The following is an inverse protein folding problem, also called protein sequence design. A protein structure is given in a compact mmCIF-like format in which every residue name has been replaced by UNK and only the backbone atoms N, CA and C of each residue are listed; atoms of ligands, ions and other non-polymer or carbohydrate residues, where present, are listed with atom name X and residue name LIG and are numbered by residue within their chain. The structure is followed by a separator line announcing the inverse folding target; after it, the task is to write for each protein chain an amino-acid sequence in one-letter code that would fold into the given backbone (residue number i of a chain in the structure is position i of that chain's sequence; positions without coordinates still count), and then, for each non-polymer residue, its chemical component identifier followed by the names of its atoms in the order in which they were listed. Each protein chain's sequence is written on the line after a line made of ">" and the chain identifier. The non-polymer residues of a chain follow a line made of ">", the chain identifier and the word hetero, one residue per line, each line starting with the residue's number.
data_IF_085492459907
#
_entry.id   IF_085492459907
#
_cell.length_a   1.000
_cell.length_b   1.000
_cell.length_c   1.000
_cell.angle_alpha   90.00
_cell.angle_beta   90.00
_cell.angle_gamma   90.00
#
_symmetry.space_group_name_H-M   'P 1'
#
loop_
_entity.id
_entity.type
_entity.pdbx_description
1 polymer ?
#
# COMPACT_ATOMS: atom_id res chain seq x y z
N UNK A 1 -8.04 28.41 1.40
CA UNK A 1 -8.80 27.28 1.76
C UNK A 1 -8.66 26.27 3.31
N UNK A 2 -9.23 26.04 4.10
CA UNK A 2 -8.94 25.58 5.74
C UNK A 2 -8.83 24.09 4.29
N UNK A 3 -7.77 22.86 5.10
CA UNK A 3 -8.31 21.79 4.62
C UNK A 3 -9.25 21.06 4.83
N UNK A 4 -10.22 21.39 5.63
CA UNK A 4 -11.21 21.16 6.12
C UNK A 4 -12.44 21.70 5.19
N UNK A 5 -12.02 22.47 4.40
CA UNK A 5 -12.96 23.35 3.59
C UNK A 5 -12.90 22.70 2.30
N UNK A 6 -11.99 22.47 1.77
CA UNK A 6 -11.36 21.69 0.53
C UNK A 6 -12.02 20.44 0.81
N UNK A 7 -12.45 19.38 2.06
CA UNK A 7 -12.34 18.02 1.99
C UNK A 7 -13.95 18.23 1.76
N UNK A 8 -14.82 19.50 2.70
CA UNK A 8 -16.52 19.46 2.52
C UNK A 8 -16.32 19.59 0.95
N UNK A 9 -15.92 20.54 0.32
CA UNK A 9 -15.82 20.35 -1.38
C UNK A 9 -16.21 19.09 -1.90
N UNK A 10 -15.50 18.40 -1.97
CA UNK A 10 -15.15 17.06 -2.11
C UNK A 10 -16.60 15.85 -2.12
N UNK A 11 -17.03 16.08 -0.70
CA UNK A 11 -18.24 14.95 -0.23
C UNK A 11 -19.13 15.64 -1.31
N UNK A 12 -19.58 16.83 -1.23
CA UNK A 12 -20.90 17.41 -2.69
C UNK A 12 -20.83 16.63 -3.66
N UNK A 13 -19.71 16.14 -3.86
CA UNK A 13 -20.35 15.70 -5.36
C UNK A 13 -19.72 13.96 -5.50
N UNK A 14 -19.90 13.32 -4.66
CA UNK A 14 -19.63 11.89 -4.50
C UNK A 14 -21.21 11.00 -4.05
N UNK A 15 -21.56 9.89 -4.83
CA UNK A 15 -21.89 8.76 -4.23
C UNK A 15 -21.62 7.79 -3.66
N UNK A 16 -19.81 7.66 -3.33
CA UNK A 16 -19.41 6.90 -2.38
C UNK A 16 -18.50 7.61 -1.24
N UNK A 17 -18.42 7.61 -0.37
CA UNK A 17 -17.75 8.18 0.86
C UNK A 17 -16.63 8.62 0.27
N UNK A 18 -15.85 9.75 1.31
CA UNK A 18 -15.19 10.51 0.25
C UNK A 18 -13.80 9.58 1.90
N UNK A 19 -12.73 9.61 0.82
CA UNK A 19 -11.35 9.12 1.59
C UNK A 19 -9.94 9.79 1.56
N UNK A 20 -9.75 10.02 2.94
CA UNK A 20 -8.37 11.36 3.30
C UNK A 20 -7.71 10.11 4.39
N UNK A 21 -6.61 10.61 3.71
CA UNK A 21 -5.35 9.81 4.48
C UNK A 21 -4.09 10.96 4.54
N UNK A 22 -3.83 10.76 6.13
CA UNK A 22 -2.53 11.16 6.73
C UNK A 22 -1.29 10.50 6.79
N UNK A 23 -0.49 10.84 5.81
CA UNK A 23 1.04 10.02 5.34
C UNK A 23 1.56 10.93 6.32
N UNK A 24 2.45 9.37 6.94
CA UNK A 24 3.86 10.16 7.46
C UNK A 24 4.85 9.16 8.17
N UNK A 25 6.21 9.86 7.67
CA UNK A 25 7.55 9.25 7.72
C UNK A 25 7.46 8.00 8.97
N UNK A 26 6.82 8.18 10.34
CA UNK A 26 7.14 7.22 11.12
C UNK A 26 6.10 7.72 12.36
N UNK A 27 6.15 6.82 13.33
CA UNK A 27 5.41 6.86 14.30
C UNK A 27 5.90 8.76 15.36
N UNK A 28 5.12 9.31 15.95
CA UNK A 28 5.44 10.27 16.65
C UNK A 28 5.74 11.56 16.15
N UNK A 29 5.46 11.74 14.32
CA UNK A 29 5.05 12.82 13.40
C UNK A 29 3.73 13.43 13.65
N UNK A 30 3.03 13.16 14.51
CA UNK A 30 2.07 13.66 14.55
C UNK A 30 0.83 13.57 14.42
N UNK A 31 0.82 12.95 13.46
CA UNK A 31 -0.73 12.08 12.12
C UNK A 31 -2.02 12.06 13.30
N UNK A 32 -2.05 11.42 14.43
CA UNK A 32 -3.08 11.52 15.09
C UNK A 32 -3.71 12.60 15.51
N UNK A 33 -2.63 13.70 16.54
CA UNK A 33 -2.95 14.72 16.72
C UNK A 33 -3.59 15.65 15.14
N UNK A 34 -2.94 15.55 14.76
CA UNK A 34 -3.18 16.70 13.35
C UNK A 34 -4.96 16.46 12.93
N UNK A 35 -5.09 14.99 12.84
CA UNK A 35 -6.25 14.24 12.53
C UNK A 35 -7.80 15.00 13.49
N UNK A 36 -6.86 14.56 15.12
CA UNK A 36 -7.89 15.31 15.92
C UNK A 36 -8.29 16.77 15.86
N UNK A 37 -7.20 17.54 15.31
CA UNK A 37 -7.08 18.82 14.91
C UNK A 37 -8.05 19.08 14.02
N UNK A 38 -8.09 18.85 12.87
CA UNK A 38 -8.88 19.02 11.84
C UNK A 38 -10.70 18.19 12.47
N UNK A 39 -10.55 17.21 12.93
CA UNK A 39 -11.94 16.82 13.62
C UNK A 39 -12.85 18.14 14.62
N UNK A 40 -11.82 18.65 15.39
CA UNK A 40 -12.66 19.98 16.21
C UNK A 40 -12.98 20.78 14.80
N UNK A 41 -12.03 21.29 13.97
CA UNK A 41 -12.59 21.96 12.95
C UNK A 41 -13.69 21.75 12.36
N UNK A 42 -14.12 20.51 12.09
CA UNK A 42 -14.94 20.13 11.23
C UNK A 42 -16.73 19.80 12.55
N UNK A 43 -15.83 19.99 13.90
CA UNK A 43 -17.15 19.84 14.26
C UNK A 43 -17.64 21.44 14.81
N UNK A 44 -16.76 22.37 14.59
CA UNK A 44 -16.72 23.70 14.40
C UNK A 44 -18.42 25.02 13.40
N UNK A 45 -17.89 23.47 12.02
CA UNK A 45 -18.64 23.62 11.07
C UNK A 45 -20.11 22.83 11.19
N UNK A 46 -20.04 22.62 12.39
CA UNK A 46 -21.75 20.93 12.27
C UNK A 46 -22.11 20.12 11.73
N UNK A 47 -20.42 19.82 11.01
CA UNK A 47 -20.56 18.57 10.35
C UNK A 47 -20.48 17.42 11.34
N UNK A 48 -21.26 16.21 11.26
CA UNK A 48 -21.39 14.99 11.83
C UNK A 48 -20.21 13.69 11.59
N UNK A 49 -19.00 14.53 12.77
CA UNK A 49 -17.71 13.62 13.01
C UNK A 49 -17.88 12.61 13.93
N UNK A 50 -17.30 11.55 13.86
CA UNK A 50 -17.37 10.88 14.76
C UNK A 50 -15.71 9.75 14.99
N UNK A 51 -15.46 9.39 16.16
CA UNK A 51 -14.60 8.68 16.63
C UNK A 51 -14.46 7.24 16.03
N UNK A 52 -14.31 6.66 15.33
CA UNK A 52 -14.54 5.05 15.02
C UNK A 52 -13.26 4.12 16.04
N UNK A 53 -12.24 5.17 15.28
CA UNK A 53 -11.01 4.10 16.43
C UNK A 53 -10.17 5.19 16.19
N UNK A 54 -9.32 5.58 17.25
CA UNK A 54 -7.86 6.13 17.75
C UNK A 54 -6.84 4.93 18.99
N UNK A 55 -5.93 5.25 17.97
CA UNK A 55 -5.18 5.00 19.46
C UNK A 55 -4.11 6.02 19.80
N UNK A 56 -4.55 6.33 21.37
CA UNK A 56 -4.15 7.42 21.65
C UNK A 56 -2.72 7.92 21.99
N UNK A 57 -2.29 6.14 22.04
CA UNK A 57 -1.16 5.98 23.33
C UNK A 57 -0.82 6.99 24.11
N UNK A 58 0.02 6.73 25.39
CA UNK A 58 -0.15 7.41 26.86
C UNK A 58 0.43 9.20 26.78
N UNK A 59 -0.32 9.68 25.22
CA UNK A 59 0.07 11.34 25.30
C UNK A 59 -0.74 11.93 25.65
N UNK A 60 -0.95 12.68 26.98
CA UNK A 60 -1.68 13.55 27.41
C UNK A 60 -2.54 14.79 26.61
N UNK A 61 -1.70 15.23 25.29
CA UNK A 61 -2.13 16.30 24.83
C UNK A 61 -3.22 15.75 23.32
N UNK A 62 -2.57 14.37 23.17
CA UNK A 62 -3.91 13.36 21.73
C UNK A 62 -5.04 13.31 22.88
N UNK A 63 -4.52 12.90 24.18
CA UNK A 63 -5.69 12.57 24.99
C UNK A 63 -6.97 13.63 25.29
N UNK A 64 -6.28 14.86 25.69
CA UNK A 64 -6.82 15.93 25.37
C UNK A 64 -7.61 16.52 24.32
N UNK A 65 -7.24 15.89 22.96
CA UNK A 65 -8.13 16.51 21.59
C UNK A 65 -9.17 15.31 21.54
N UNK A 66 -8.95 14.15 21.87
CA UNK A 66 -9.98 13.26 21.80
C UNK A 66 -11.24 13.82 22.34
N UNK A 67 -11.23 13.90 23.94
CA UNK A 67 -11.92 15.28 24.22
C UNK A 67 -13.45 15.71 23.92
N UNK A 68 -13.99 15.74 23.79
CA UNK A 68 -15.37 16.82 22.97
C UNK A 68 -15.41 16.23 21.73
N UNK A 69 -14.54 15.36 20.64
CA UNK A 69 -15.36 14.57 19.62
C UNK A 69 -16.38 13.32 20.42
N UNK A 70 -17.38 13.33 19.60
CA UNK A 70 -18.46 11.65 19.95
C UNK A 70 -17.49 10.75 19.35
N UNK A 71 -17.31 9.77 19.98
CA UNK A 71 -17.08 8.24 20.21
C UNK A 71 -17.95 7.26 19.79
N UNK A 72 -17.81 6.31 18.72
CA UNK A 72 -18.42 4.95 18.55
C UNK A 72 -17.92 4.27 19.70
N UNK A 73 -18.30 3.58 20.45
CA UNK A 73 -18.27 2.55 21.58
C UNK A 73 -17.31 1.52 20.77
N UNK A 74 -16.28 0.96 21.29
CA UNK A 74 -15.17 -0.05 20.83
C UNK A 74 -15.79 -1.05 20.90
N UNK A 75 -15.86 -2.50 20.13
CA UNK A 75 -16.22 -3.89 20.46
C UNK A 75 -15.21 -4.16 21.33
N UNK A 76 -15.33 -4.96 22.62
CA UNK A 76 -14.43 -6.27 23.41
C UNK A 76 -14.50 -7.30 22.47
N UNK A 77 -13.17 -7.98 22.33
CA UNK A 77 -13.22 -9.07 21.26
C UNK A 77 -12.28 -10.05 22.63
N UNK A 78 -12.58 -11.00 23.26
CA UNK A 78 -12.16 -12.13 24.10
C UNK A 78 -11.14 -13.11 23.31
N UNK A 79 -9.64 -13.29 23.14
CA UNK A 79 -8.71 -13.67 22.17
C UNK A 79 -8.12 -13.66 23.06
N UNK A 80 -7.34 -15.30 23.13
CA UNK A 80 -6.28 -15.59 23.69
C UNK A 80 -6.19 -15.19 25.19
N UNK A 81 -6.81 -15.62 25.71
CA UNK A 81 -7.46 -15.36 27.44
C UNK A 81 -7.07 -13.83 27.93
N UNK A 82 -7.31 -13.34 26.73
CA UNK A 82 -7.51 -11.36 27.30
C UNK A 82 -8.37 -10.77 26.21
N UNK A 83 -9.37 -9.83 27.03
CA UNK A 83 -9.94 -9.07 26.16
C UNK A 83 -9.38 -7.63 25.49
N UNK A 84 -9.55 -7.69 23.88
CA UNK A 84 -8.49 -6.66 23.63
C UNK A 84 -10.20 -6.01 22.75
N UNK A 85 -9.53 -4.31 22.68
CA UNK A 85 -11.00 -3.55 22.03
C UNK A 85 -10.35 -3.62 20.51
N UNK A 86 -11.46 -3.28 19.58
CA UNK A 86 -11.41 -2.82 18.18
C UNK A 86 -12.57 -2.14 17.74
N UNK A 87 -12.21 -1.32 16.51
CA UNK A 87 -13.30 -0.87 16.11
C UNK A 87 -14.45 -1.30 15.68
N UNK A 88 -15.45 -1.24 15.98
CA UNK A 88 -17.13 -1.87 15.79
C UNK A 88 -17.22 -1.18 14.57
N UNK A 89 -17.20 -1.62 13.21
CA UNK A 89 -17.62 -1.38 11.83
C UNK A 89 -19.18 -1.68 11.58
N UNK A 90 -19.87 -2.43 12.06
CA UNK A 90 -21.35 -2.58 12.18
C UNK A 90 -22.15 -1.40 13.15
N UNK A 91 -21.30 -1.08 14.11
CA UNK A 91 -22.02 0.25 14.82
C UNK A 91 -21.69 1.39 14.13
N UNK A 92 -20.88 1.41 13.43
CA UNK A 92 -20.14 2.95 12.39
C UNK A 92 -21.00 2.84 11.30
N UNK A 93 -21.34 1.68 10.92
CA UNK A 93 -22.53 1.85 9.83
C UNK A 93 -23.92 1.95 9.91
N UNK A 94 -24.02 1.54 11.18
CA UNK A 94 -25.69 1.72 11.59
C UNK A 94 -26.17 3.28 12.13
N UNK A 95 -24.74 3.68 12.49
CA UNK A 95 -24.61 5.23 13.35
C UNK A 95 -24.94 5.86 12.19
N UNK A 96 -23.92 5.48 11.06
CA UNK A 96 -24.24 6.05 9.71
C UNK A 96 -23.92 7.88 9.78
N UNK A 97 -22.48 8.64 10.64
CA UNK A 97 -22.35 9.28 10.76
C UNK A 97 -21.66 10.12 8.67
N UNK A 98 -21.75 11.46 9.44
CA UNK A 98 -21.02 12.19 7.85
C UNK A 98 -19.53 11.50 8.01
N UNK A 99 -19.05 11.97 8.75
CA UNK A 99 -17.52 11.57 8.97
C UNK A 99 -16.98 10.65 10.05
N UNK A 100 -16.40 9.95 9.73
CA UNK A 100 -15.57 8.60 11.06
C UNK A 100 -14.25 8.79 10.68
N UNK A 101 -12.91 8.56 11.68
CA UNK A 101 -12.03 8.96 12.17
C UNK A 101 -11.84 7.65 12.47
N UNK A 102 -10.69 6.82 11.49
CA UNK A 102 -9.88 5.41 11.97
C UNK A 102 -8.57 5.45 11.75
N UNK A 103 -7.77 5.40 12.94
CA UNK A 103 -6.36 5.01 12.84
C UNK A 103 -5.68 4.02 12.39
N UNK A 104 -4.26 4.21 12.64
CA UNK A 104 -3.70 2.68 12.32
C UNK A 104 -4.41 2.15 11.18
N UNK A 105 -4.39 2.55 9.81
CA UNK A 105 -5.23 2.00 7.91
C UNK A 105 -4.40 0.84 8.22
N UNK A 106 -2.87 0.49 8.69
CA UNK A 106 -2.39 -1.06 8.36
C UNK A 106 -2.71 -2.25 9.69
N UNK A 107 -3.57 -1.89 10.27
CA UNK A 107 -3.64 -2.65 11.49
C UNK A 107 -4.15 -3.99 10.60
N UNK A 108 -3.67 -5.08 11.34
CA UNK A 108 -4.34 -6.73 11.55
C UNK A 108 -5.12 -6.51 12.38
N UNK A 109 -6.79 -6.28 12.08
CA UNK A 109 -7.62 -6.99 13.53
C UNK A 109 -7.57 -7.87 13.80
N UNK A 110 -8.15 -8.44 14.49
CA UNK A 110 -7.92 -9.66 16.23
C UNK A 110 -8.40 -10.75 15.22
N UNK A 111 -7.70 -11.42 15.31
CA UNK A 111 -8.34 -12.63 14.73
C UNK A 111 -9.90 -13.08 15.28
N UNK A 112 -11.23 -13.73 14.07
CA UNK A 112 -12.52 -13.75 14.49
C UNK A 112 -13.28 -12.36 14.15
N UNK A 113 -12.41 -11.23 13.56
CA UNK A 113 -13.05 -10.25 13.15
C UNK A 113 -13.65 -10.60 11.47
N UNK A 114 -14.61 -10.21 11.37
CA UNK A 114 -15.12 -10.63 9.82
C UNK A 114 -14.14 -9.97 8.49
N UNK A 115 -13.70 -8.65 8.88
CA UNK A 115 -12.43 -8.63 8.11
C UNK A 115 -11.06 -9.15 8.63
N UNK A 116 -9.93 -8.80 7.90
CA UNK A 116 -8.67 -9.42 8.25
C UNK A 116 -7.18 -7.92 8.35
N UNK A 117 -8.07 -6.61 7.85
CA UNK A 117 -7.44 -5.93 8.06
C UNK A 117 -8.33 -4.52 8.09
N UNK A 118 -7.95 -3.77 8.65
CA UNK A 118 -8.45 -2.50 9.12
C UNK A 118 -8.69 -1.58 7.95
N UNK A 119 -8.21 -1.88 6.88
CA UNK A 119 -8.29 -1.04 6.14
C UNK A 119 -9.92 -1.93 5.29
N UNK A 120 -9.82 -2.59 5.30
CA UNK A 120 -10.79 -3.67 4.83
C UNK A 120 -12.04 -3.02 5.18
N UNK A 121 -12.30 -2.79 6.39
CA UNK A 121 -13.12 -2.09 7.25
C UNK A 121 -13.95 -0.64 6.76
N UNK A 122 -12.47 -0.03 6.59
CA UNK A 122 -12.60 1.24 6.18
C UNK A 122 -13.19 1.59 4.48
N UNK A 123 -12.89 0.32 3.46
CA UNK A 123 -13.38 0.26 2.17
C UNK A 123 -14.81 -0.20 2.57
N UNK A 124 -15.25 -1.07 3.39
CA UNK A 124 -16.81 -1.42 3.51
C UNK A 124 -17.44 0.35 4.11
N UNK A 125 -16.98 1.06 4.83
CA UNK A 125 -17.44 2.53 5.44
C UNK A 125 -17.57 3.23 4.48
N UNK A 126 -16.79 3.65 3.17
CA UNK A 126 -16.64 4.06 2.27
C UNK A 126 -17.88 3.49 1.43
N UNK A 127 -18.01 2.37 0.88
CA UNK A 127 -18.87 1.66 0.49
C UNK A 127 -20.57 1.83 0.77
N UNK A 128 -20.28 2.15 2.07
CA UNK A 128 -21.76 2.53 2.95
C UNK A 128 -22.30 4.01 2.64
N UNK A 129 -21.38 4.84 2.20
CA UNK A 129 -21.89 6.21 2.19
C UNK A 129 -20.88 7.34 2.91
N UNK A 130 -20.17 6.52 4.02
CA UNK A 130 -19.79 7.48 4.86
C UNK A 130 -18.16 7.26 5.12
N UNK A 131 -17.87 9.08 4.83
CA UNK A 131 -16.48 9.41 4.34
C UNK A 131 -15.37 9.28 5.98
N UNK A 132 -14.41 8.86 5.49
CA UNK A 132 -12.99 8.26 6.54
C UNK A 132 -12.19 9.41 6.32
N UNK A 133 -11.68 9.08 7.56
CA UNK A 133 -10.43 9.79 7.94
C UNK A 133 -9.49 9.21 8.50
N UNK A 134 -8.49 8.95 8.13
CA UNK A 134 -7.59 7.82 8.41
C UNK A 134 -5.55 8.62 8.73
N UNK A 135 -4.81 7.22 9.16
CA UNK A 135 -3.37 7.96 9.21
C UNK A 135 -2.66 6.39 8.94
N UNK A 136 -1.73 6.48 8.00
CA UNK A 136 -0.87 5.38 8.23
C UNK A 136 0.97 5.87 8.30
N UNK A 137 2.04 4.82 8.42
CA UNK A 137 3.18 5.21 8.30
C UNK A 137 3.40 4.85 7.18
N UNK A 138 4.55 5.30 6.24
CA UNK A 138 5.10 4.78 4.87
C UNK A 138 5.80 3.69 4.85
N UNK A 139 6.08 3.23 6.47
CA UNK A 139 6.84 1.30 6.33
C UNK A 139 5.73 0.39 6.50
N UNK A 140 4.63 1.11 6.66
CA UNK A 140 3.48 -0.29 6.01
C UNK A 140 2.71 0.35 4.59
N UNK A 141 3.31 0.77 3.86
CA UNK A 141 2.65 0.91 2.43
C UNK A 141 4.01 -0.36 1.79
N UNK A 142 3.20 -1.26 1.13
CA UNK A 142 3.47 -2.75 0.72
C UNK A 142 4.44 -2.31 -0.13
N UNK A 143 4.68 -1.36 -1.38
CA UNK A 143 5.57 -0.97 -2.36
C UNK A 143 6.35 -0.68 -2.04
N UNK A 144 6.61 -0.16 -0.42
CA UNK A 144 7.86 0.75 0.14
C UNK A 144 8.45 -0.08 0.78
N UNK A 145 7.46 -0.89 0.85
CA UNK A 145 8.69 -2.31 2.08
C UNK A 145 9.94 -2.49 2.09
N UNK A 146 10.33 -2.46 0.69
CA UNK A 146 11.76 -3.50 0.70
C UNK A 146 12.67 -2.19 1.05
N UNK A 147 12.67 -0.63 0.69
CA UNK A 147 13.20 0.31 0.86
C UNK A 147 13.33 0.59 1.74
N UNK A 148 12.20 0.58 2.93
CA UNK A 148 12.25 1.09 4.14
C UNK A 148 13.09 -0.18 5.09
N UNK A 149 12.78 -1.58 4.59
CA UNK A 149 13.16 -2.75 5.12
C UNK A 149 15.10 -2.73 5.09
N UNK A 150 15.42 -2.00 3.71
CA UNK A 150 16.86 -1.43 3.73
C UNK A 150 17.14 -0.31 4.43
N UNK A 151 16.33 0.49 4.69
CA UNK A 151 17.17 1.76 5.89
C UNK A 151 16.70 1.29 7.50
N UNK A 152 15.79 0.91 7.86
CA UNK A 152 15.61 0.25 9.15
C UNK A 152 15.92 -1.17 9.34
N UNK A 153 16.54 -1.79 8.79
CA UNK A 153 16.92 -3.42 8.99
C UNK A 153 15.73 -3.98 9.52
N UNK A 154 14.81 -3.44 9.80
CA UNK A 154 13.40 -4.12 10.14
C UNK A 154 12.40 -4.44 9.24
N UNK A 155 11.72 -5.46 9.31
CA UNK A 155 11.21 -6.13 8.73
C UNK A 155 9.57 -5.91 9.39
N UNK A 156 8.67 -5.09 8.76
CA UNK A 156 7.48 -4.77 9.10
C UNK A 156 6.11 -5.90 8.51
N UNK A 157 5.32 -6.17 9.39
CA UNK A 157 4.46 -7.41 9.44
C UNK A 157 3.25 -6.82 8.36
N UNK A 158 2.86 -5.74 9.34
CA UNK A 158 1.27 -5.18 9.07
C UNK A 158 1.23 -3.89 7.22
N UNK A 159 0.59 -4.15 6.50
CA UNK A 159 0.56 -4.31 5.09
C UNK A 159 -0.69 -3.22 4.88
N UNK A 160 -0.33 -2.01 4.16
CA UNK A 160 -1.60 -1.63 2.97
C UNK A 160 -1.21 -2.11 1.55
N UNK A 161 -1.84 -2.21 0.88
CA UNK A 161 -1.61 -2.08 -0.59
C UNK A 161 -2.22 -0.85 -1.58
N UNK A 162 -0.78 -1.00 -1.94
CA UNK A 162 -1.01 0.55 -2.75
C UNK A 162 -2.42 1.17 -3.27
N UNK A 163 -3.17 -0.19 -3.81
CA UNK A 163 -4.46 0.28 -4.46
C UNK A 163 -5.03 0.96 -3.46
N UNK A 164 -4.88 0.74 -1.88
CA UNK A 164 -5.73 1.49 -0.88
C UNK A 164 -5.80 2.93 -0.77
N UNK A 165 -4.37 3.86 -0.86
CA UNK A 165 -3.85 4.92 -1.22
C UNK A 165 -4.55 5.24 -2.29
N UNK A 166 -4.35 4.67 -3.52
CA UNK A 166 -4.99 5.35 -4.59
C UNK A 166 -6.56 5.39 -4.78
N UNK A 167 -7.18 5.22 -3.65
CA UNK A 167 -8.41 5.40 -3.79
C UNK A 167 -8.88 6.74 -2.69
N UNK A 168 -7.85 6.91 -2.15
CA UNK A 168 -7.66 8.02 -1.23
C UNK A 168 -8.35 9.24 -2.37
N UNK A 169 -9.11 10.08 -1.99
CA UNK A 169 -9.64 11.41 -2.79
C UNK A 169 -8.45 12.53 -1.99
N UNK A 170 -8.04 12.54 -1.05
CA UNK A 170 -6.76 13.85 0.10
C UNK A 170 -5.90 12.96 0.41
N UNK A 171 -4.75 13.51 0.19
CA UNK A 171 -3.71 12.56 0.64
C UNK A 171 -2.95 13.92 1.29
N UNK A 172 -2.56 13.36 2.66
CA UNK A 172 -1.81 14.65 3.06
C UNK A 172 -0.73 14.58 4.11
N UNK A 173 0.79 15.02 3.64
CA UNK A 173 1.96 14.79 4.29
C UNK A 173 1.95 15.08 5.57
N UNK A 174 2.33 14.38 6.70
CA UNK A 174 2.76 14.67 8.30
C UNK A 174 4.22 14.78 8.27
N UNK A 175 5.16 15.81 8.15
CA UNK A 175 6.60 15.63 8.27
C UNK A 175 6.93 16.58 9.23
N UNK A 176 7.94 16.48 9.53
CA UNK A 176 8.81 16.86 11.05
C UNK A 176 10.23 16.87 10.65
N UNK A 177 11.22 17.51 11.30
CA UNK A 177 12.40 17.58 11.21
C UNK A 177 13.07 16.27 11.85
N UNK A 178 14.27 15.84 11.66
CA UNK A 178 14.53 14.49 12.53
C UNK A 178 15.05 15.04 14.09
N UNK A 179 15.40 16.34 14.18
CA UNK A 179 16.10 16.54 15.39
C UNK A 179 14.45 16.90 16.12
N UNK A 180 13.33 17.35 15.65
CA UNK A 180 11.73 17.37 16.24
C UNK A 180 11.60 16.08 16.67
N UNK A 181 11.80 14.92 15.60
CA UNK A 181 11.04 13.96 15.60
C UNK A 181 12.14 13.12 17.16
N UNK A 182 13.81 13.49 17.01
CA UNK A 182 13.98 13.04 18.23
C UNK A 182 14.16 13.56 19.64
N UNK A 183 13.47 14.97 19.81
CA UNK A 183 13.47 15.50 20.43
C UNK A 183 12.11 15.10 21.67
N UNK A 184 10.84 14.83 20.51
CA UNK A 184 10.05 14.07 21.08
C UNK A 184 10.27 12.98 21.59
N UNK A 185 10.75 11.83 20.79
CA UNK A 185 11.24 10.66 21.42
C UNK A 185 11.74 10.72 23.10
N UNK A 186 13.06 11.51 22.77
CA UNK A 186 13.61 11.80 24.63
C UNK A 186 12.91 12.27 25.54
N UNK A 187 11.92 12.89 25.27
CA UNK A 187 10.66 13.66 25.92
C UNK A 187 9.51 12.40 26.34
N UNK A 188 9.66 11.35 25.80
CA UNK A 188 8.98 10.38 25.99
C UNK A 188 7.62 10.78 25.65
N UNK A 189 7.31 11.42 24.53
CA UNK A 189 5.96 11.77 23.75
C UNK A 189 5.69 10.75 22.44
N UNK A 190 6.77 9.36 22.33
CA UNK A 190 6.31 8.39 20.93
C UNK A 190 6.39 7.26 21.95
N UNK A 191 7.47 6.78 22.74
CA UNK A 191 7.60 5.87 23.18
C UNK A 191 7.65 5.29 24.51
N UNK A 192 7.63 4.73 25.83
CA UNK A 192 7.98 4.35 26.91
C UNK A 192 9.36 4.79 27.31
N UNK A 193 10.05 4.48 28.32
CA UNK A 193 11.17 5.11 28.75
C UNK A 193 12.01 4.31 28.83
N UNK A 194 11.93 2.70 28.55
CA UNK A 194 12.72 1.71 28.69
C UNK A 194 12.80 1.41 27.63
N UNK A 195 12.28 1.77 26.41
CA UNK A 195 12.21 1.60 24.91
C UNK A 195 13.33 2.73 24.26
N UNK A 196 13.44 4.01 24.77
CA UNK A 196 14.07 5.15 24.65
C UNK A 196 15.28 4.49 23.52
N UNK A 197 15.88 4.22 24.26
CA UNK A 197 17.59 4.08 23.79
C UNK A 197 17.46 3.08 23.07
N UNK A 198 17.02 2.09 22.67
CA UNK A 198 16.82 0.94 21.69
C UNK A 198 16.48 1.51 20.44
N UNK A 199 15.46 2.71 20.67
CA UNK A 199 14.98 3.05 19.56
C UNK A 199 15.92 4.22 19.43
N UNK A 200 16.40 4.87 19.45
CA UNK A 200 17.41 5.92 19.12
C UNK A 200 18.97 5.18 18.53
N UNK A 201 19.31 4.02 18.98
CA UNK A 201 20.10 3.14 18.44
C UNK A 201 20.12 2.27 16.98
N UNK A 202 18.98 2.60 16.62
CA UNK A 202 17.80 1.19 15.75
C UNK A 202 17.25 2.28 14.83
N UNK A 203 16.16 2.84 15.09
CA UNK A 203 14.70 3.36 14.03
C UNK A 203 15.23 5.04 13.77
N UNK A 204 15.34 5.46 15.19
CA UNK A 204 15.37 6.94 14.99
C UNK A 204 16.93 7.76 15.14
N UNK A 205 17.77 6.80 13.69
CA UNK A 205 18.65 7.66 13.58
C UNK A 205 18.54 8.80 12.83
N UNK A 206 19.35 9.82 12.81
CA UNK A 206 19.20 11.02 11.74
C UNK A 206 19.16 10.66 10.00
N UNK A 207 20.42 9.49 10.10
CA UNK A 207 20.59 9.09 8.30
C UNK A 207 18.90 8.22 8.27
N UNK A 208 18.26 7.47 8.99
CA UNK A 208 17.32 6.62 8.71
C UNK A 208 16.26 7.86 8.38
N UNK A 209 16.02 8.79 9.39
CA UNK A 209 14.78 9.64 9.84
C UNK A 209 15.08 10.12 8.15
N UNK A 210 15.97 10.84 7.64
CA UNK A 210 15.98 11.62 6.41
C UNK A 210 15.41 11.04 5.17
N UNK A 211 16.44 9.81 4.95
CA UNK A 211 15.43 8.67 3.71
C UNK A 211 14.25 8.05 4.26
N UNK A 212 13.67 8.24 5.33
CA UNK A 212 12.36 8.15 4.92
C UNK A 212 11.49 9.43 5.20
N UNK A 213 12.04 10.40 5.59
CA UNK A 213 11.45 11.73 5.19
C UNK A 213 11.33 12.44 3.67
N UNK A 214 12.00 11.66 2.69
CA UNK A 214 11.88 11.42 0.98
C UNK A 214 11.35 10.39 0.82
N UNK A 215 11.53 9.33 1.06
CA UNK A 215 10.56 8.43 0.93
C UNK A 215 8.84 8.78 0.77
N UNK A 216 8.64 9.28 2.26
CA UNK A 216 7.15 9.77 2.51
C UNK A 216 7.03 11.06 1.61
N UNK A 217 7.76 12.19 1.25
CA UNK A 217 7.71 13.22 0.31
C UNK A 217 7.58 12.73 -1.09
N UNK A 218 8.25 11.81 -1.31
CA UNK A 218 8.34 11.59 -3.07
C UNK A 218 6.90 10.33 -3.24
N UNK A 219 6.42 10.05 -1.76
CA UNK A 219 5.26 9.06 -2.21
C UNK A 219 4.11 9.92 -2.63
N UNK A 220 3.84 10.72 -1.87
CA UNK A 220 2.61 12.12 -1.47
C UNK A 220 2.85 12.97 -2.89
N UNK A 221 3.89 12.91 -3.79
CA UNK A 221 4.44 13.73 -4.75
C UNK A 221 4.03 13.30 -5.79
N UNK A 222 3.96 11.89 -5.79
CA UNK A 222 3.73 10.80 -7.06
C UNK A 222 2.20 10.68 -7.02
N UNK A 223 1.55 10.66 -5.88
CA UNK A 223 0.14 10.53 -5.46
C UNK A 223 -0.73 11.66 -6.24
N UNK A 224 -0.19 13.52 -5.98
CA UNK A 224 -0.46 14.24 -6.28
C UNK A 224 -0.42 14.71 -7.89
N UNK A 225 0.58 14.21 -8.42
CA UNK A 225 1.05 13.90 -9.85
C UNK A 225 -0.23 13.35 -10.48
N UNK A 226 -0.65 11.92 -9.91
CA UNK A 226 -1.69 11.54 -10.59
C UNK A 226 -3.12 12.56 -10.24
N UNK A 227 -3.08 12.78 -9.32
CA UNK A 227 -4.61 13.20 -9.41
C UNK A 227 -4.51 14.73 -10.14
N UNK A 228 -3.44 15.45 -10.51
CA UNK A 228 -3.20 16.71 -11.27
C UNK A 228 -3.62 15.89 -12.64
N UNK A 229 -2.98 15.02 -13.26
CA UNK A 229 -3.01 14.06 -14.22
C UNK A 229 -5.00 13.76 -14.56
N UNK A 230 -5.15 13.15 -14.03
CA UNK A 230 -6.61 12.85 -13.81
C UNK A 230 -8.04 14.11 -14.06
N UNK A 231 -7.81 14.49 -12.80
CA UNK A 231 -8.84 15.58 -12.65
C UNK A 231 -8.41 17.43 -13.79
N UNK A 232 -7.05 17.82 -14.05
CA UNK A 232 -6.67 18.27 -14.66
C UNK A 232 -6.62 18.66 -16.31
N UNK A 233 -5.96 17.23 -16.40
CA UNK A 233 -5.64 16.80 -17.84
C UNK A 233 -6.76 16.32 -18.38
N UNK A 234 -7.36 16.53 -19.60
CA UNK A 234 -8.29 16.19 -20.46
C UNK A 234 -7.44 15.00 -20.58
N UNK A 235 -7.83 13.64 -20.47
CA UNK A 235 -7.65 12.31 -20.70
C UNK A 235 -7.80 12.99 -22.83
N UNK A 236 -6.27 13.21 -22.75
CA UNK A 236 -5.84 12.60 -24.21
C UNK A 236 -6.36 11.18 -24.34
N UNK A 237 -6.31 10.67 -25.51
CA UNK A 237 -7.16 9.61 -25.77
C UNK A 237 -5.38 8.23 -25.44
N UNK A 238 -5.19 8.29 -24.42
CA UNK A 238 -3.83 7.34 -24.46
C UNK A 238 -4.78 6.52 -23.80
N UNK A 239 -4.17 5.44 -24.80
CA UNK A 239 -4.82 4.11 -24.54
C UNK A 239 -4.09 3.25 -23.63
N UNK A 240 -5.45 2.56 -22.61
CA UNK A 240 -5.58 2.25 -20.59
C UNK A 240 -4.31 1.84 -20.73
N UNK A 241 -3.15 1.85 -20.35
CA UNK A 241 -2.11 0.79 -20.15
C UNK A 241 -2.35 -0.59 -19.65
N UNK A 242 -1.77 -1.35 -20.04
CA UNK A 242 -2.29 -3.32 -19.75
C UNK A 242 -0.89 -3.59 -19.37
N UNK A 243 -0.82 -3.92 -18.52
CA UNK A 243 0.71 -4.42 -17.74
C UNK A 243 0.82 -5.80 -17.38
N UNK A 244 1.96 -6.60 -18.01
CA UNK A 244 2.06 -7.74 -17.61
C UNK A 244 3.47 -8.42 -16.78
N UNK A 245 3.44 -8.44 -15.86
CA UNK A 245 4.18 -9.33 -14.83
C UNK A 245 4.52 -10.40 -15.64
N UNK A 246 5.71 -10.86 -16.56
CA UNK A 246 6.21 -12.21 -16.54
C UNK A 246 7.29 -12.59 -15.13
N UNK A 247 6.76 -13.87 -14.56
CA UNK A 247 7.30 -14.33 -13.41
C UNK A 247 8.03 -15.80 -13.93
N UNK A 248 8.94 -15.49 -13.31
CA UNK A 248 9.57 -17.67 -13.14
C UNK A 248 9.30 -18.01 -11.92
N UNK A 249 9.97 -19.36 -11.42
CA UNK A 249 10.03 -20.17 -10.63
C UNK A 249 10.76 -19.65 -9.49
N UNK A 250 11.43 -18.28 -10.07
CA UNK A 250 13.09 -17.79 -8.86
C UNK A 250 12.13 -16.97 -7.93
N UNK A 251 12.07 -17.63 -6.45
CA UNK A 251 11.57 -16.43 -5.14
C UNK A 251 11.31 -15.46 -5.31
N UNK A 252 13.04 -15.01 -5.23
CA UNK A 252 13.17 -13.77 -4.80
C UNK A 252 13.01 -12.68 -6.10
N UNK A 253 13.55 -12.75 -6.94
CA UNK A 253 12.82 -12.30 -8.67
C UNK A 253 11.74 -12.21 -9.01
N UNK A 254 10.77 -13.14 -8.68
CA UNK A 254 9.38 -13.51 -8.86
C UNK A 254 8.47 -12.17 -8.11
N UNK A 255 9.09 -12.50 -6.43
CA UNK A 255 8.16 -11.17 -5.47
C UNK A 255 8.61 -9.79 -6.05
N UNK A 256 9.91 -9.31 -6.45
CA UNK A 256 10.36 -8.23 -6.76
C UNK A 256 9.68 -7.98 -7.90
N UNK A 257 9.48 -8.39 -8.75
CA UNK A 257 8.60 -8.14 -9.97
C UNK A 257 6.77 -7.82 -9.82
N UNK A 258 6.74 -8.71 -9.25
CA UNK A 258 5.50 -8.91 -8.49
C UNK A 258 4.90 -7.34 -8.22
N UNK A 259 5.86 -6.93 -7.11
CA UNK A 259 5.33 -5.99 -6.11
C UNK A 259 5.80 -4.51 -6.96
N UNK A 260 6.81 -4.26 -8.15
CA UNK A 260 6.90 -3.19 -8.92
C UNK A 260 6.03 -3.36 -9.97
N UNK A 261 5.61 -4.26 -10.59
CA UNK A 261 4.65 -4.34 -11.31
C UNK A 261 3.20 -3.79 -11.25
N UNK A 262 2.79 -4.40 -10.07
CA UNK A 262 1.95 -3.54 -8.90
C UNK A 262 1.68 -2.33 -8.58
N UNK A 263 2.78 -1.85 -8.53
CA UNK A 263 3.10 -0.03 -8.15
C UNK A 263 3.10 0.34 -9.58
N UNK A 264 3.83 -0.06 -10.48
CA UNK A 264 3.35 0.26 -12.43
C UNK A 264 2.16 0.55 -12.50
N UNK A 265 1.21 -0.76 -12.26
CA UNK A 265 -0.38 -0.80 -12.27
C UNK A 265 -0.92 0.14 -12.00
N UNK A 266 -0.55 0.65 -10.80
CA UNK A 266 -1.20 1.39 -9.64
C UNK A 266 -0.88 3.03 -9.95
N UNK A 267 -0.19 3.07 -10.78
CA UNK A 267 0.47 4.52 -11.34
C UNK A 267 -0.31 4.52 -12.13
N UNK A 268 -0.67 4.20 -13.27
CA UNK A 268 -1.27 3.80 -14.52
C UNK A 268 -2.60 3.62 -14.38
N UNK A 269 -3.37 3.54 -12.82
CA UNK A 269 -4.90 2.83 -12.85
C UNK A 269 -5.09 2.02 -13.62
N UNK A 270 -4.19 1.15 -13.99
CA UNK A 270 -4.27 -0.05 -14.82
C UNK A 270 -4.59 -1.60 -14.30
N UNK A 271 -5.43 -2.49 -15.13
CA UNK A 271 -5.62 -3.64 -14.88
C UNK A 271 -4.03 -4.53 -15.32
N UNK A 272 -3.90 -4.91 -14.41
CA UNK A 272 -2.54 -5.68 -14.79
C UNK A 272 -2.70 -7.54 -14.60
N UNK A 273 -1.39 -8.12 -15.39
CA UNK A 273 -1.65 -9.50 -15.23
C UNK A 273 -0.57 -9.95 -14.62
N UNK A 274 -0.22 -11.10 -14.20
CA UNK A 274 0.61 -11.89 -13.73
C UNK A 274 0.83 -13.39 -14.61
N UNK A 275 1.95 -13.53 -15.58
CA UNK A 275 1.95 -14.42 -15.96
C UNK A 275 2.90 -15.63 -16.07
N UNK A 276 2.76 -16.77 -15.87
CA UNK A 276 3.22 -18.13 -15.52
C UNK A 276 3.19 -18.87 -16.79
N UNK A 277 4.60 -19.12 -17.42
CA UNK A 277 5.11 -20.09 -18.17
C UNK A 277 5.23 -21.14 -18.06
N UNK A 278 4.43 -22.55 -18.07
CA UNK A 278 5.42 -23.91 -17.57
C UNK A 278 5.75 -24.49 -18.82
N UNK A 279 7.26 -24.78 -18.70
CA UNK A 279 7.71 -25.46 -19.69
C UNK A 279 7.58 -26.86 -19.51
N UNK A 280 8.08 -27.66 -20.37
CA UNK A 280 7.64 -29.53 -20.45
C UNK A 280 9.12 -29.68 -19.54
N UNK A 281 9.96 -28.86 -19.50
CA UNK A 281 11.38 -29.50 -18.05
C UNK A 281 10.64 -28.92 -16.52
N UNK A 282 9.72 -28.54 -16.69
CA UNK A 282 9.01 -28.27 -15.09
C UNK A 282 7.96 -28.38 -15.20
N UNK A 283 7.42 -29.56 -15.64
CA UNK A 283 6.10 -30.49 -15.46
C UNK A 283 6.26 -30.77 -13.84
N UNK A 284 4.61 -30.54 -13.09
CA UNK A 284 4.63 -30.85 -11.54
C UNK A 284 5.53 -32.22 -11.18
N UNK A 285 5.21 -33.21 -12.27
CA UNK A 285 5.48 -34.90 -11.61
C UNK A 285 7.31 -34.52 -11.55
N UNK A 286 7.87 -33.12 -12.34
CA UNK A 286 9.67 -33.02 -12.19
C UNK A 286 10.32 -31.84 -11.66
N UNK A 287 9.29 -30.86 -10.70
CA UNK A 287 9.78 -29.84 -9.51
C UNK A 287 10.31 -30.24 -8.35
N UNK A 288 11.50 -29.76 -8.06
CA UNK A 288 11.52 -29.86 -6.06
C UNK A 288 10.52 -29.23 -5.59
N UNK A 289 9.87 -29.93 -4.34
CA UNK A 289 8.59 -29.45 -3.88
C UNK A 289 8.96 -28.28 -3.26
N UNK A 290 10.03 -27.67 -3.14
CA UNK A 290 10.54 -25.78 -2.69
C UNK A 290 10.03 -25.04 -3.63
N UNK A 291 9.84 -25.02 -4.59
CA UNK A 291 9.82 -24.64 -5.90
C UNK A 291 8.99 -23.97 -6.07
N UNK A 292 7.92 -24.96 -5.67
CA UNK A 292 6.44 -25.60 -6.33
C UNK A 292 5.47 -24.66 -5.44
N UNK A 293 6.21 -24.60 -3.99
CA UNK A 293 5.58 -24.11 -2.61
C UNK A 293 5.96 -22.21 -3.18
N UNK A 294 7.13 -22.26 -3.40
CA UNK A 294 7.02 -20.48 -3.64
C UNK A 294 6.38 -19.95 -5.11
N UNK A 295 6.13 -21.18 -5.76
CA UNK A 295 5.37 -20.18 -7.19
C UNK A 295 3.78 -20.14 -6.75
N UNK A 296 3.21 -20.82 -5.81
CA UNK A 296 1.95 -20.95 -5.22
C UNK A 296 1.59 -19.67 -4.26
N UNK A 297 3.06 -19.37 -3.50
CA UNK A 297 3.04 -18.24 -3.02
C UNK A 297 3.37 -17.03 -3.22
N UNK A 298 4.04 -17.35 -4.74
CA UNK A 298 4.01 -15.86 -5.78
C UNK A 298 2.57 -15.28 -6.31
N UNK A 299 2.25 -16.66 -6.23
CA UNK A 299 0.23 -16.67 -7.44
C UNK A 299 -0.46 -15.73 -6.30
N UNK A 300 -0.31 -16.06 -5.58
CA UNK A 300 -1.21 -16.07 -4.17
C UNK A 300 -0.72 -14.48 -3.50
N UNK A 301 0.55 -14.00 -3.57
CA UNK A 301 0.91 -12.58 -3.42
C UNK A 301 0.01 -11.67 -5.00
N UNK A 302 0.38 -11.98 -6.01
CA UNK A 302 0.20 -11.33 -7.11
C UNK A 302 -1.33 -11.04 -7.06
N UNK A 303 -2.45 -12.46 -6.56
CA UNK A 303 -3.94 -12.18 -6.61
C UNK A 303 -4.04 -11.18 -5.25
N UNK A 304 -3.53 -11.08 -4.25
CA UNK A 304 -3.59 -9.97 -3.23
C UNK A 304 -3.43 -9.07 -3.79
N UNK A 305 -2.42 -8.42 -4.23
CA UNK A 305 -1.86 -7.32 -5.16
C UNK A 305 -2.93 -6.74 -6.27
N UNK A 306 -4.09 -7.57 -6.50
CA UNK A 306 -4.69 -7.22 -7.42
C UNK A 306 -4.94 -7.16 -9.13
N UNK A 307 -3.34 -8.22 -9.21
CA UNK A 307 -3.49 -9.03 -10.32
C UNK A 307 -4.29 -10.28 -10.32
N UNK A 308 -4.84 -10.26 -12.22
CA UNK A 308 -4.90 -10.68 -13.08
C UNK A 308 -4.01 -12.62 -12.81
N UNK A 309 -4.32 -13.47 -12.62
CA UNK A 309 -3.23 -14.42 -12.64
C UNK A 309 -3.53 -16.04 -13.22
N UNK A 310 -2.91 -16.23 -14.40
CA UNK A 310 -2.59 -16.57 -15.92
C UNK A 310 -1.35 -17.59 -16.10
N UNK A 311 -1.31 -19.23 -15.54
CA UNK A 311 -0.78 -20.09 -16.14
C UNK A 311 -0.94 -20.79 -17.67
N UNK A 312 -0.19 -20.90 -18.06
CA UNK A 312 0.04 -21.05 -19.43
C UNK A 312 1.08 -22.23 -19.94
N UNK A 313 0.58 -23.21 -20.41
CA UNK A 313 1.42 -24.10 -21.06
C UNK A 313 1.92 -23.92 -21.90
N UNK A 314 3.63 -24.22 -22.15
CA UNK A 314 4.32 -23.71 -23.59
C UNK A 314 5.49 -24.27 -23.72
N UNK A 315 6.23 -24.84 -24.61
CA UNK A 315 7.62 -25.56 -25.44
C UNK A 315 8.20 -24.21 -25.27
N UNK A 316 7.91 -22.78 -25.72
CA UNK A 316 8.68 -22.04 -25.50
C UNK A 316 8.26 -20.34 -25.14
N UNK A 317 8.93 -19.95 -24.22
CA UNK A 317 8.65 -18.80 -22.90
C UNK A 317 8.65 -17.52 -23.61
N UNK A 318 9.24 -17.07 -24.62
CA UNK A 318 9.25 -16.12 -25.41
C UNK A 318 7.92 -15.83 -26.46
N UNK A 319 7.56 -17.37 -26.89
CA UNK A 319 6.49 -17.34 -27.84
C UNK A 319 5.05 -17.40 -27.29
N UNK A 320 5.06 -17.78 -26.17
CA UNK A 320 3.69 -17.88 -25.51
C UNK A 320 3.53 -16.42 -24.83
N UNK A 321 4.71 -15.95 -24.25
CA UNK A 321 4.36 -14.64 -23.41
C UNK A 321 4.15 -13.79 -24.97
N UNK A 322 4.55 -13.71 -26.03
CA UNK A 322 4.22 -12.79 -27.31
C UNK A 322 2.68 -13.26 -28.10
N UNK A 323 2.10 -14.33 -27.94
CA UNK A 323 0.83 -14.45 -28.11
C UNK A 323 -0.36 -14.42 -26.65
N UNK A 324 0.40 -14.09 -25.79
CA UNK A 324 -0.60 -13.62 -24.71
C UNK A 324 -0.72 -12.12 -24.68
N UNK A 325 0.31 -11.55 -25.08
CA UNK A 325 0.31 -9.83 -25.33
C UNK A 325 -0.60 -9.70 -26.59
N UNK A 326 -0.77 -10.72 -27.58
CA UNK A 326 -1.15 -9.87 -28.72
C UNK A 326 -2.86 -10.16 -28.22
N UNK A 327 -3.31 -11.39 -27.66
CA UNK A 327 -4.36 -11.42 -27.86
C UNK A 327 -5.29 -10.73 -26.46
N UNK A 328 -4.39 -10.10 -25.26
CA UNK A 328 -5.12 -9.36 -24.28
C UNK A 328 -4.77 -7.67 -24.65
N UNK A 329 -3.84 -7.82 -25.62
CA UNK A 329 -3.30 -5.86 -25.93
C UNK A 329 -2.47 -5.70 -25.12
N UNK A 330 -1.76 -6.42 -24.25
CA UNK A 330 -0.84 -5.36 -23.41
C UNK A 330 0.43 -4.61 -23.78
N UNK A 331 0.30 -3.41 -23.10
CA UNK A 331 1.10 -2.59 -23.67
C UNK A 331 2.73 -2.36 -23.05
N UNK A 332 2.69 -2.90 -21.78
CA UNK A 332 3.86 -3.06 -21.24
C UNK A 332 4.29 -4.25 -20.23
N UNK A 333 5.38 -5.08 -21.21
CA UNK A 333 5.64 -6.09 -20.13
C UNK A 333 6.97 -5.76 -19.36
N UNK A 334 6.61 -6.35 -17.63
CA UNK A 334 8.20 -6.53 -16.95
C UNK A 334 8.47 -7.39 -16.54
N UNK A 335 9.45 -7.41 -16.54
CA UNK A 335 10.17 -9.18 -16.31
C UNK A 335 11.95 -8.87 -15.30
N UNK A 336 11.71 -9.84 -14.56
CA UNK A 336 12.85 -9.75 -13.74
C UNK A 336 14.54 -9.90 -14.23
N UNK A 337 15.19 -9.25 -14.14
CA UNK A 337 16.81 -9.32 -14.48
C UNK A 337 17.12 -10.73 -14.56
N UNK A 338 17.78 -11.43 -16.22
CA UNK A 338 18.22 -12.54 -15.44
C UNK A 338 18.94 -12.82 -14.07
N UNK A 339 19.81 -13.78 -13.86
CA UNK A 339 20.42 -13.97 -13.19
C UNK A 339 21.91 -15.08 -13.72
N UNK A 340 22.78 -14.28 -13.74
CA UNK A 340 24.08 -14.96 -15.04
C UNK A 340 24.76 -15.74 -13.97
N UNK A 341 24.76 -16.83 -14.29
CA UNK A 341 25.65 -18.19 -14.10
C UNK A 341 26.00 -18.72 -15.59
N UNK A 342 27.54 -18.30 -14.98
CA UNK A 342 28.55 -18.36 -16.38
C UNK A 342 28.12 -19.35 -17.71
N UNK A 343 27.48 -20.58 -17.17
CA UNK A 343 27.30 -21.95 -18.24
C UNK A 343 25.80 -21.25 -19.11
N UNK A 344 25.01 -21.20 -18.35
CA UNK A 344 23.85 -20.79 -18.74
C UNK A 344 23.77 -19.49 -19.68
N UNK A 345 24.62 -18.57 -20.01
CA UNK A 345 25.39 -17.50 -21.11
C UNK A 345 24.30 -17.88 -22.34
N UNK A 346 24.97 -18.65 -23.10
CA UNK A 346 24.06 -18.66 -24.89
C UNK A 346 23.00 -18.95 -25.08
N UNK A 347 22.30 -20.24 -23.84
CA UNK A 347 20.46 -20.02 -24.09
C UNK A 347 19.53 -19.09 -23.23
N UNK A 348 20.16 -18.53 -22.24
CA UNK A 348 19.15 -17.32 -21.72
C UNK A 348 19.75 -16.08 -22.51
N UNK A 349 20.70 -15.59 -23.34
CA UNK A 349 20.65 -14.62 -24.19
C UNK A 349 19.74 -14.57 -25.37
N UNK A 350 19.57 -16.25 -26.21
CA UNK A 350 18.62 -16.09 -27.35
C UNK A 350 17.45 -16.07 -26.58
N UNK A 351 16.79 -16.92 -25.78
CA UNK A 351 15.26 -15.82 -25.48
C UNK A 351 15.21 -14.60 -25.13
N UNK A 352 15.95 -14.46 -24.38
CA UNK A 352 15.50 -12.81 -24.08
C UNK A 352 16.04 -11.96 -24.79
N UNK A 353 16.71 -12.13 -25.96
CA UNK A 353 17.27 -11.71 -27.31
C UNK A 353 15.74 -11.82 -28.12
N UNK A 354 15.25 -13.01 -28.79
CA UNK A 354 14.60 -12.88 -29.00
C UNK A 354 12.52 -12.57 -28.49
N UNK A 355 12.77 -12.58 -27.40
CA UNK A 355 11.65 -11.85 -26.59
C UNK A 355 12.24 -10.66 -26.95
N UNK A 356 13.26 -9.64 -26.70
CA UNK A 356 12.71 -7.85 -26.60
C UNK A 356 13.12 -7.70 -28.44
N UNK A 357 13.26 -8.59 -29.14
CA UNK A 357 13.19 -7.82 -30.76
C UNK A 357 11.69 -8.49 -31.23
N UNK A 358 10.83 -9.55 -30.76
CA UNK A 358 9.52 -9.46 -30.88
C UNK A 358 8.42 -8.70 -30.21
N UNK A 359 8.68 -8.15 -29.47
CA UNK A 359 8.22 -7.20 -28.51
C UNK A 359 8.25 -5.31 -28.72
N UNK A 360 9.66 -5.26 -29.69
CA UNK A 360 9.76 -4.11 -30.09
C UNK A 360 9.39 -4.10 -31.26
N UNK A 361 8.94 -4.95 -32.29
CA UNK A 361 8.12 -5.21 -33.31
C UNK A 361 6.89 -4.41 -33.12
N UNK A 362 6.73 -4.85 -32.06
CA UNK A 362 4.93 -4.80 -31.58
C UNK A 362 4.46 -3.88 -30.69
N UNK A 363 5.27 -2.69 -30.66
CA UNK A 363 5.06 -1.35 -29.77
C UNK A 363 5.14 -1.52 -28.45
N UNK A 364 5.90 -2.55 -27.71
CA UNK A 364 5.52 -3.47 -26.24
C UNK A 364 6.49 -2.79 -25.58
N UNK A 365 6.63 -1.94 -24.44
CA UNK A 365 7.67 -1.04 -23.86
C UNK A 365 7.76 -2.74 -22.85
N UNK A 366 9.24 -2.94 -22.52
CA UNK A 366 9.58 -3.66 -22.02
C UNK A 366 10.76 -3.18 -20.65
N UNK A 367 10.04 -3.62 -19.34
CA UNK A 367 10.60 -3.05 -18.12
C UNK A 367 11.70 -3.79 -17.68
N UNK A 368 12.81 -4.28 -17.29
CA UNK A 368 13.26 -5.34 -16.52
C UNK A 368 13.45 -4.94 -15.32
N UNK A 369 13.17 -5.60 -14.53
CA UNK A 369 13.17 -5.38 -12.79
C UNK A 369 14.38 -5.76 -11.92
N UNK A 370 15.46 -5.09 -11.40
CA UNK A 370 16.57 -5.83 -10.79
C UNK A 370 15.91 -6.39 -9.54
#
# INVERSE_FOLDING_TARGET
>A
MSSAEHFLELIQRSKRGKFKIYIGMSAGVGKTYRMLQEAHSLLKHDVDIKIGYIEPHLRAETIALVEGIPAIPRKSIFYKGKYLEEMDLQAIINDHPDIVIVDELAHTNVEGSANKKRWQDVLQILEAGINVISAVNIQHIESLNESVKNIIGIEVTERVPDKILALADEVVNIDLTGDELIARLKEGKIYPADKIEISLQNFFKSDHILQLRELALKEVATHVEKKVETEVTKPLNVRPEKFLACISSNEKTAKSVIRKTARLASYYNSRWTVLYVQIPKENPDKIALDKQRFLINNLNFAQEMGAKVVQKKGHNIAETISEYVQENQITTVCIGKPQLNFIQELFRLSWFHNFVNKMMSKKVDIIILS
#
